data_IF_872386071314
#
_entry.id   IF_872386071314
#
_cell.length_a   1.000
_cell.length_b   1.000
_cell.length_c   1.000
_cell.angle_alpha   90.00
_cell.angle_beta   90.00
_cell.angle_gamma   90.00
#
_symmetry.space_group_name_H-M   'P 1'
#
loop_
_entity.id
_entity.type
_entity.pdbx_description
1 polymer ?
#
# COMPACT_ATOMS: atom_id res chain seq x y z
N UNK A 1 38.68 20.40 11.13
CA UNK A 1 38.64 19.37 10.58
C UNK A 1 37.98 17.97 11.10
N UNK A 2 37.84 17.96 12.06
CA UNK A 2 36.75 17.07 13.27
C UNK A 2 35.32 17.09 12.88
N UNK A 3 35.40 18.70 13.47
CA UNK A 3 33.77 19.39 13.56
C UNK A 3 32.99 18.95 12.16
N UNK A 4 33.90 18.94 10.80
CA UNK A 4 32.99 18.56 9.69
C UNK A 4 32.50 17.10 9.30
N UNK A 5 33.51 16.36 9.87
CA UNK A 5 33.27 14.81 9.87
C UNK A 5 31.62 14.17 10.92
N UNK A 6 31.99 14.89 11.78
CA UNK A 6 30.77 14.63 13.30
C UNK A 6 29.58 15.40 12.64
N UNK A 7 29.65 16.47 11.70
CA UNK A 7 28.16 17.17 11.73
C UNK A 7 27.67 16.20 10.30
N UNK A 8 28.78 16.00 9.39
CA UNK A 8 28.36 14.95 7.94
C UNK A 8 27.75 13.32 8.57
N UNK A 9 28.23 13.00 9.73
CA UNK A 9 28.08 11.59 10.24
C UNK A 9 26.49 12.02 10.92
N UNK A 10 26.04 12.66 12.14
CA UNK A 10 25.14 13.22 12.45
C UNK A 10 23.75 13.22 11.71
N UNK A 11 24.40 14.16 10.11
CA UNK A 11 23.19 14.07 9.27
C UNK A 11 22.77 13.24 8.63
N UNK A 12 23.93 12.33 8.05
CA UNK A 12 23.60 10.56 7.34
C UNK A 12 22.76 10.24 8.64
N UNK A 13 22.70 10.03 9.71
CA UNK A 13 21.91 9.20 10.84
C UNK A 13 20.83 10.00 10.40
N UNK A 14 20.40 11.14 10.70
CA UNK A 14 19.28 11.80 10.63
C UNK A 14 18.76 11.75 9.67
N UNK A 15 19.01 11.47 8.54
CA UNK A 15 18.25 11.26 7.04
C UNK A 15 18.24 9.65 6.82
N UNK A 16 18.82 8.86 7.14
CA UNK A 16 19.02 7.18 7.74
C UNK A 16 17.62 7.14 8.33
N UNK A 17 17.71 7.24 9.22
CA UNK A 17 16.61 7.35 10.64
C UNK A 17 15.13 7.98 9.78
N UNK A 18 15.07 9.16 8.97
CA UNK A 18 14.15 9.75 8.29
C UNK A 18 13.75 8.51 6.62
N UNK A 19 14.33 7.62 6.37
CA UNK A 19 14.39 7.09 5.52
C UNK A 19 13.70 5.67 5.83
N UNK A 20 14.12 5.03 7.27
CA UNK A 20 13.95 4.15 7.58
C UNK A 20 12.57 4.01 8.00
N UNK A 21 11.85 5.33 8.25
CA UNK A 21 10.51 5.57 8.89
C UNK A 21 10.00 5.86 7.86
N UNK A 22 10.18 5.93 6.94
CA UNK A 22 9.21 6.10 5.51
C UNK A 22 8.74 4.95 4.89
N UNK A 23 10.01 3.69 5.03
CA UNK A 23 10.21 2.20 4.42
C UNK A 23 9.15 1.28 5.67
N UNK A 24 8.80 1.90 6.70
CA UNK A 24 8.17 1.03 7.69
C UNK A 24 6.46 1.44 7.44
N UNK A 25 6.70 2.70 7.41
CA UNK A 25 5.08 3.71 7.45
C UNK A 25 4.64 2.80 6.08
N UNK A 26 5.18 3.08 5.00
CA UNK A 26 4.81 2.33 3.48
C UNK A 26 4.49 0.81 3.54
N UNK A 27 5.35 -0.28 4.62
CA UNK A 27 5.14 -1.14 4.63
C UNK A 27 4.26 -1.72 5.61
N UNK A 28 3.80 -0.66 6.73
CA UNK A 28 2.42 -0.49 7.46
C UNK A 28 1.01 -0.47 6.46
N UNK A 29 1.22 0.40 5.75
CA UNK A 29 0.25 1.22 4.61
C UNK A 29 0.07 -0.31 3.80
N UNK A 30 0.50 -1.03 3.47
CA UNK A 30 0.94 -1.84 2.74
C UNK A 30 -0.07 -3.10 2.88
N UNK A 31 0.37 -3.58 4.22
CA UNK A 31 -0.45 -4.52 5.04
C UNK A 31 -1.68 -3.98 5.40
N UNK A 32 -2.02 -2.87 5.52
CA UNK A 32 -3.39 -2.62 5.90
C UNK A 32 -4.56 -2.36 4.98
N UNK A 33 -3.98 -2.54 3.91
CA UNK A 33 -4.54 -2.29 2.40
C UNK A 33 -4.67 -3.94 1.99
N UNK A 34 -3.75 -4.68 2.56
CA UNK A 34 -4.39 -6.22 2.52
C UNK A 34 -5.60 -6.73 3.16
N UNK A 35 -5.20 -6.36 4.37
CA UNK A 35 -6.31 -6.27 5.66
C UNK A 35 -7.44 -5.92 4.66
N UNK A 36 -7.97 -4.69 4.36
CA UNK A 36 -9.01 -4.11 3.67
C UNK A 36 -9.25 -5.09 2.77
N UNK A 37 -8.80 -5.68 1.98
CA UNK A 37 -8.85 -6.35 0.81
C UNK A 37 -9.22 -7.62 1.13
N UNK A 38 -9.04 -8.48 2.22
CA UNK A 38 -9.51 -9.35 2.57
C UNK A 38 -10.60 -9.18 3.69
N UNK A 39 -10.96 -8.49 4.17
CA UNK A 39 -12.14 -7.95 5.22
C UNK A 39 -13.05 -7.68 4.06
N UNK A 40 -13.07 -7.09 3.05
CA UNK A 40 -14.13 -6.03 2.80
C UNK A 40 -15.03 -7.73 2.16
N UNK A 41 -16.35 -7.29 2.52
CA UNK A 41 -17.58 -8.36 2.82
C UNK A 41 -18.41 -8.13 0.89
N UNK A 42 -18.02 -7.05 0.25
CA UNK A 42 -18.79 -6.49 -0.68
C UNK A 42 -18.14 -7.03 -2.16
N UNK A 43 -16.98 -8.04 -1.71
CA UNK A 43 -16.64 -8.19 -2.72
C UNK A 43 -16.64 -10.15 -2.93
N UNK A 44 -16.56 -10.17 -4.11
CA UNK A 44 -16.80 -12.25 -4.32
C UNK A 44 -15.41 -12.95 -3.74
N UNK A 45 -15.60 -14.03 -3.36
CA UNK A 45 -14.38 -14.59 -3.03
C UNK A 45 -13.16 -14.77 -4.01
N UNK A 46 -13.39 -14.51 -5.18
CA UNK A 46 -12.63 -14.11 -6.60
C UNK A 46 -12.00 -12.87 -6.48
N UNK A 47 -12.91 -12.32 -6.25
CA UNK A 47 -12.36 -10.64 -6.49
C UNK A 47 -11.28 -10.47 -4.99
N UNK A 48 -11.68 -11.26 -3.93
CA UNK A 48 -10.51 -10.77 -2.84
C UNK A 48 -9.22 -11.67 -3.30
N UNK A 49 -9.06 -12.66 -3.43
CA UNK A 49 -8.09 -13.38 -3.85
C UNK A 49 -7.09 -12.36 -5.04
N UNK A 50 -8.00 -11.95 -6.37
CA UNK A 50 -7.75 -11.15 -7.18
C UNK A 50 -6.94 -9.82 -7.08
N UNK A 51 -7.55 -9.24 -5.84
CA UNK A 51 -6.96 -8.06 -4.92
C UNK A 51 -5.89 -8.11 -4.39
N UNK A 52 -6.06 -9.74 -3.37
CA UNK A 52 -4.60 -9.80 -2.83
C UNK A 52 -3.59 -9.89 -3.35
N UNK A 53 -3.36 -10.76 -4.61
CA UNK A 53 -2.13 -11.00 -5.91
C UNK A 53 -1.92 -9.29 -6.27
N UNK A 54 -2.78 -9.06 -6.46
CA UNK A 54 -2.22 -7.48 -7.34
C UNK A 54 -1.68 -6.78 -6.21
N UNK A 55 -2.28 -6.36 -4.98
CA UNK A 55 -1.38 -6.20 -3.52
C UNK A 55 -0.64 -6.29 -3.45
N UNK A 56 0.19 -7.58 -3.11
CA UNK A 56 1.26 -8.69 -2.97
C UNK A 56 2.06 -8.47 -4.61
N UNK A 57 1.83 -8.09 -5.48
CA UNK A 57 2.88 -8.31 -6.77
C UNK A 57 3.26 -7.11 -7.13
N UNK A 58 2.22 -6.03 -6.75
CA UNK A 58 2.29 -4.35 -7.09
C UNK A 58 2.94 -3.67 -6.27
N UNK A 59 2.89 -4.18 -4.60
CA UNK A 59 3.07 -3.07 -3.35
C UNK A 59 2.48 -1.94 -3.51
N UNK A 60 3.07 -0.94 -3.58
CA UNK A 60 2.68 0.23 -3.33
C UNK A 60 1.42 0.93 -4.58
N UNK A 61 1.58 0.25 -5.45
CA UNK A 61 1.02 0.63 -6.83
C UNK A 61 -0.15 -0.16 -6.72
N UNK A 62 0.01 -1.34 -6.35
CA UNK A 62 -1.02 -1.98 -5.61
C UNK A 62 -2.31 -1.79 -5.22
N UNK A 63 -1.56 -1.10 -4.14
CA UNK A 63 -3.01 -0.20 -3.10
C UNK A 63 -3.65 0.97 -3.57
N UNK A 64 -2.68 1.69 -4.58
CA UNK A 64 -3.63 2.81 -5.51
C UNK A 64 -4.40 2.44 -6.25
N UNK A 65 -4.27 1.10 -6.70
CA UNK A 65 -5.05 1.00 -8.07
C UNK A 65 -5.88 0.49 -7.55
N UNK A 66 -6.20 -0.47 -6.40
CA UNK A 66 -7.75 -0.88 -5.24
C UNK A 66 -8.06 0.07 -4.90
N UNK A 67 -7.38 1.54 -4.73
CA UNK A 67 -8.66 2.58 -4.38
C UNK A 67 -9.33 3.32 -5.56
N UNK A 68 -8.78 2.98 -6.67
CA UNK A 68 -9.48 3.55 -7.69
C UNK A 68 -10.32 1.95 -8.68
N UNK A 69 -10.04 1.51 -8.33
CA UNK A 69 -10.67 -0.09 -9.17
C UNK A 69 -11.64 -0.93 -8.45
N UNK A 70 -11.14 -0.77 -6.92
CA UNK A 70 -11.69 -1.81 -6.27
C UNK A 70 -13.39 -1.74 -5.28
N UNK A 71 -13.91 -0.60 -6.12
CA UNK A 71 -15.20 0.24 -5.84
C UNK A 71 -15.78 -1.05 -6.83
N UNK A 72 -16.65 -2.19 -5.65
CA UNK A 72 -18.00 -2.70 -6.35
C UNK A 72 -18.82 -2.02 -7.16
N UNK A 73 -18.81 -2.70 -8.69
CA UNK A 73 -19.21 -2.41 -9.84
C UNK A 73 -20.93 -2.46 -9.37
N UNK A 74 -21.51 -1.25 -9.45
CA UNK A 74 -23.01 -1.47 -8.81
C UNK A 74 -24.03 -2.48 -9.59
N UNK A 75 -24.20 -3.20 -9.17
CA UNK A 75 -25.78 -3.94 -9.88
C UNK A 75 -26.84 -3.38 -10.22
N UNK A 76 -26.82 -2.92 -11.53
CA UNK A 76 -27.71 -2.29 -12.14
C UNK A 76 -27.79 -1.95 -13.40
N UNK A 77 -26.90 -2.66 -14.54
CA UNK A 77 -27.23 -2.32 -15.96
C UNK A 77 -26.92 -3.71 -16.49
N UNK A 78 -27.34 -5.37 -15.88
CA UNK A 78 -28.37 -5.66 -16.89
C UNK A 78 -30.12 -6.17 -16.16
N UNK A 79 -30.61 -5.56 -16.86
CA UNK A 79 -31.52 -5.97 -17.90
C UNK A 79 -32.17 -6.44 -17.09
N UNK A 80 -33.97 -6.83 -17.39
CA UNK A 80 -34.41 -6.23 -17.96
C UNK A 80 -34.61 -7.15 -19.01
N UNK A 81 -34.91 -8.65 -18.39
CA UNK A 81 -34.89 -9.59 -19.80
C UNK A 81 -35.55 -10.90 -19.10
#
# INVERSE_FOLDING_TARGET
MIAFFVFGGLLGLFFGLIGLAIVVLLFVFWIMMLIHAITNKGLSDVEKIMWVLIVVFLHALGALLYFFLGRPKAPGATGLV
#
